data_IF_394859543168
#
_entry.id   IF_394859543168
#
_cell.length_a   1.000
_cell.length_b   1.000
_cell.length_c   1.000
_cell.angle_alpha   90.00
_cell.angle_beta   90.00
_cell.angle_gamma   90.00
#
_symmetry.space_group_name_H-M   'P 1'
#
loop_
_entity.id
_entity.type
_entity.pdbx_description
1 polymer ?
#
# COMPACT_ATOMS: atom_id res chain seq x y z
N UNK A 1 -23.31 31.27 -39.30
CA UNK A 1 -22.96 30.59 -37.84
C UNK A 1 -23.00 29.53 -37.93
N UNK A 2 -21.36 28.78 -37.74
CA UNK A 2 -20.68 27.93 -38.06
C UNK A 2 -20.74 27.77 -36.42
N UNK A 3 -20.63 26.80 -35.97
CA UNK A 3 -20.21 26.42 -34.33
C UNK A 3 -19.34 25.61 -34.74
N UNK A 4 -18.07 25.91 -34.14
CA UNK A 4 -17.12 24.99 -34.13
C UNK A 4 -17.39 24.49 -33.05
N UNK A 5 -17.37 22.87 -33.35
CA UNK A 5 -17.24 21.87 -32.07
C UNK A 5 -15.90 21.42 -31.69
N UNK A 6 -15.55 22.33 -30.24
CA UNK A 6 -14.11 22.28 -30.48
C UNK A 6 -13.98 20.81 -29.49
N UNK A 7 -13.61 19.27 -30.04
CA UNK A 7 -13.14 18.49 -29.59
C UNK A 7 -12.27 18.44 -28.56
N UNK A 8 -12.19 19.00 -27.51
CA UNK A 8 -11.12 19.27 -26.79
C UNK A 8 -10.90 17.84 -25.82
N UNK A 9 -9.07 17.52 -26.06
CA UNK A 9 -8.53 16.98 -24.71
C UNK A 9 -7.66 15.55 -24.76
N UNK A 10 -8.08 14.96 -25.72
CA UNK A 10 -7.30 13.71 -25.63
C UNK A 10 -5.70 13.37 -26.09
N UNK A 11 -5.36 14.45 -26.89
CA UNK A 11 -4.18 14.47 -27.62
C UNK A 11 -2.62 14.86 -26.91
N UNK A 12 -3.30 15.56 -25.60
CA UNK A 12 -1.97 15.88 -24.78
C UNK A 12 -1.57 15.47 -24.07
N UNK A 13 0.11 15.65 -23.88
CA UNK A 13 0.35 14.58 -22.49
C UNK A 13 -0.02 14.82 -21.36
N UNK A 14 -0.55 14.65 -20.49
CA UNK A 14 -0.81 15.24 -19.06
C UNK A 14 0.46 14.49 -17.43
N UNK A 15 0.80 15.92 -17.02
CA UNK A 15 1.22 15.49 -15.93
C UNK A 15 0.44 15.06 -14.22
N UNK A 16 1.14 13.90 -13.45
CA UNK A 16 -0.08 13.96 -12.35
C UNK A 16 0.99 14.37 -11.59
N UNK A 17 0.73 15.21 -10.63
CA UNK A 17 1.90 15.42 -9.93
C UNK A 17 1.93 14.73 -8.80
N UNK A 18 3.17 14.78 -8.15
CA UNK A 18 2.81 13.87 -6.66
C UNK A 18 3.37 15.05 -5.45
N UNK A 19 3.05 14.79 -4.48
CA UNK A 19 3.63 15.64 -3.20
C UNK A 19 4.84 15.86 -3.15
N UNK A 20 5.23 16.45 -2.11
CA UNK A 20 6.55 17.01 -2.13
C UNK A 20 7.01 15.81 -0.79
N UNK A 21 5.70 15.22 0.02
CA UNK A 21 6.21 13.65 0.99
C UNK A 21 6.83 12.75 0.02
N UNK A 22 6.19 12.85 -1.04
CA UNK A 22 6.24 11.43 -2.08
C UNK A 22 7.86 11.59 -2.68
N UNK A 23 8.11 12.97 -3.32
CA UNK A 23 9.49 13.24 -3.98
C UNK A 23 10.24 12.09 -2.81
N UNK A 24 10.34 12.96 -1.66
CA UNK A 24 11.44 11.89 -0.50
C UNK A 24 11.70 10.48 -0.56
N UNK A 25 10.76 9.84 -1.10
CA UNK A 25 10.50 8.48 -1.58
C UNK A 25 11.13 8.03 -2.87
N UNK A 26 11.70 9.06 -3.31
CA UNK A 26 12.19 8.72 -4.61
C UNK A 26 13.35 7.72 -4.79
N UNK A 27 14.14 7.65 -3.81
CA UNK A 27 15.91 6.24 -3.72
C UNK A 27 15.27 5.35 -3.02
N UNK A 28 14.20 5.26 -2.59
CA UNK A 28 13.60 3.88 -1.96
C UNK A 28 12.91 3.34 -3.02
N UNK A 29 13.25 1.79 -3.50
CA UNK A 29 12.32 0.47 -3.98
C UNK A 29 11.76 -0.03 -2.95
N UNK A 30 10.52 -0.35 -3.26
CA UNK A 30 9.70 -0.74 -2.76
C UNK A 30 8.91 -2.20 -3.33
N UNK A 31 9.35 -3.23 -2.40
CA UNK A 31 9.01 -4.84 -2.94
C UNK A 31 8.47 -5.71 -1.80
N UNK A 32 7.27 -6.42 -2.02
CA UNK A 32 6.70 -7.21 -0.84
C UNK A 32 6.47 -8.23 -2.19
N UNK A 33 6.00 -9.54 -1.15
CA UNK A 33 5.54 -10.72 -1.53
C UNK A 33 4.48 -11.51 -0.89
N UNK A 34 2.90 -11.19 -1.32
CA UNK A 34 2.25 -11.73 -0.54
C UNK A 34 1.95 -12.81 -0.75
N UNK A 35 1.76 -14.04 0.15
CA UNK A 35 1.25 -15.51 -0.40
C UNK A 35 0.15 -15.94 0.33
N UNK A 36 -0.72 -16.61 -0.12
CA UNK A 36 -2.18 -16.92 -0.26
C UNK A 36 -2.08 -18.35 0.21
N UNK A 37 -2.40 -18.68 1.13
CA UNK A 37 -2.85 -19.96 1.28
C UNK A 37 -4.15 -20.74 0.40
N UNK A 38 -4.27 -21.87 -0.09
CA UNK A 38 -5.17 -22.48 -0.80
C UNK A 38 -7.14 -22.29 -0.02
N UNK A 39 -7.67 -21.96 -1.47
CA UNK A 39 -9.08 -21.81 -0.37
C UNK A 39 -9.32 -23.22 0.61
N UNK A 40 -10.26 -22.90 1.58
CA UNK A 40 -10.55 -23.83 2.44
C UNK A 40 -11.11 -25.19 1.66
N UNK A 41 -12.11 -24.67 0.92
CA UNK A 41 -12.81 -25.38 0.02
C UNK A 41 -12.22 -25.76 -1.38
N UNK A 42 -11.70 -27.50 -1.09
CA UNK A 42 -10.89 -27.76 -2.15
C UNK A 42 -11.40 -28.11 -3.33
N UNK A 43 -12.84 -27.42 -3.84
CA UNK A 43 -13.28 -27.53 -5.06
C UNK A 43 -12.92 -25.68 -5.41
N UNK A 44 -12.46 -25.16 -4.44
CA UNK A 44 -12.42 -23.46 -5.15
C UNK A 44 -10.63 -23.26 -5.50
N UNK A 45 -9.81 -22.97 -6.66
CA UNK A 45 -8.61 -23.04 -6.55
C UNK A 45 -8.63 -21.41 -6.74
N UNK A 46 -7.43 -20.36 -6.56
CA UNK A 46 -7.43 -18.84 -7.32
C UNK A 46 -7.63 -18.77 -8.78
N UNK A 47 -8.55 -17.96 -9.16
CA UNK A 47 -8.73 -17.36 -10.51
C UNK A 47 -7.42 -16.66 -10.47
N UNK A 48 -6.78 -16.51 -11.20
CA UNK A 48 -5.69 -16.04 -12.06
C UNK A 48 -6.04 -15.12 -12.80
N UNK A 49 -6.86 -15.23 -14.08
CA UNK A 49 -7.24 -14.46 -14.95
C UNK A 49 -8.04 -13.71 -13.97
N UNK A 50 -8.55 -13.92 -13.27
CA UNK A 50 -9.44 -12.84 -12.53
C UNK A 50 -9.34 -12.02 -11.96
N UNK A 51 -8.16 -12.39 -10.91
CA UNK A 51 -6.88 -12.05 -10.35
C UNK A 51 -6.55 -10.69 -11.27
N UNK A 52 -5.98 -10.95 -12.32
CA UNK A 52 -5.43 -10.06 -13.30
C UNK A 52 -6.71 -9.04 -13.72
N UNK A 53 -7.64 -9.70 -14.27
CA UNK A 53 -8.76 -8.39 -14.71
C UNK A 53 -9.25 -7.47 -13.01
N UNK A 54 -9.26 -8.08 -12.11
CA UNK A 54 -9.56 -7.06 -11.29
C UNK A 54 -8.37 -6.19 -10.87
N UNK A 55 -7.33 -6.18 -10.80
CA UNK A 55 -6.40 -5.56 -10.71
C UNK A 55 -6.57 -4.63 -12.03
N UNK A 56 -6.80 -4.68 -13.25
CA UNK A 56 -7.12 -4.13 -14.54
C UNK A 56 -8.06 -2.94 -14.18
N UNK A 57 -8.97 -3.29 -13.53
CA UNK A 57 -10.14 -2.76 -13.36
C UNK A 57 -9.95 -2.03 -12.04
N UNK A 58 -9.63 -2.51 -11.10
CA UNK A 58 -9.06 -1.14 -10.03
C UNK A 58 -7.53 -0.33 -10.31
N UNK A 59 -7.23 -0.50 -11.55
CA UNK A 59 -6.00 0.67 -12.07
C UNK A 59 -6.94 1.68 -12.56
N UNK A 60 -7.98 0.85 -13.60
CA UNK A 60 -8.76 1.77 -14.63
C UNK A 60 -9.82 2.88 -13.84
N UNK A 61 -9.96 2.56 -12.80
CA UNK A 61 -11.24 2.90 -12.14
C UNK A 61 -10.78 4.46 -11.08
N UNK A 62 -10.08 3.22 -9.87
CA UNK A 62 -9.31 4.03 -8.64
C UNK A 62 -7.93 4.18 -8.78
N UNK A 63 -6.89 3.42 -9.29
CA UNK A 63 -5.32 3.70 -9.20
C UNK A 63 -4.93 4.36 -10.73
N UNK A 64 -5.09 5.48 -11.42
CA UNK A 64 -5.32 5.91 -12.17
C UNK A 64 -3.45 6.54 -12.81
N UNK A 65 -3.51 6.72 -11.27
CA UNK A 65 -2.10 7.23 -11.00
C UNK A 65 -0.86 6.46 -11.25
N UNK A 66 -1.15 5.13 -11.42
CA UNK A 66 -0.31 3.66 -12.11
C UNK A 66 -0.20 4.10 -13.19
N UNK A 67 -0.51 4.76 -14.22
CA UNK A 67 -0.89 4.55 -15.54
C UNK A 67 -0.03 5.53 -15.78
N UNK A 68 1.33 4.88 -16.98
CA UNK A 68 2.22 6.19 -17.17
C UNK A 68 3.77 6.25 -16.87
N UNK A 69 4.39 7.00 -16.64
CA UNK A 69 5.93 6.67 -16.30
C UNK A 69 6.19 7.66 -15.40
N UNK A 70 7.03 7.19 -14.09
CA UNK A 70 7.91 7.83 -13.53
C UNK A 70 8.41 9.43 -13.84
N UNK A 71 8.16 10.40 -13.54
CA UNK A 71 8.96 11.89 -14.39
C UNK A 71 9.79 12.37 -13.42
N UNK A 72 10.77 12.99 -13.00
CA UNK A 72 11.58 13.88 -12.45
C UNK A 72 11.77 15.13 -13.01
N UNK A 73 11.28 16.29 -13.00
CA UNK A 73 11.64 17.66 -13.66
C UNK A 73 13.07 18.08 -13.11
N UNK A 74 14.01 17.72 -14.04
CA UNK A 74 15.60 17.90 -13.44
C UNK A 74 16.20 19.32 -13.55
N UNK A 75 14.72 20.65 -13.23
CA UNK A 75 15.58 21.89 -12.79
C UNK A 75 14.55 21.79 -11.82
N UNK A 76 13.48 21.97 -11.28
CA UNK A 76 12.39 21.87 -10.26
C UNK A 76 12.59 20.69 -9.09
N UNK A 77 13.16 19.99 -10.00
CA UNK A 77 12.76 18.38 -8.62
C UNK A 77 11.42 17.68 -8.23
N UNK A 78 10.78 18.37 -9.38
CA UNK A 78 9.18 17.49 -8.96
C UNK A 78 9.37 16.47 -9.69
N UNK A 79 8.22 15.50 -8.95
CA UNK A 79 7.83 14.49 -9.29
C UNK A 79 6.97 14.23 -9.60
N UNK A 80 5.98 13.39 -10.50
CA UNK A 80 5.58 13.58 -11.43
C UNK A 80 4.89 11.96 -12.25
N UNK A 81 4.16 11.75 -12.29
CA UNK A 81 3.70 10.65 -13.18
C UNK A 81 3.19 11.31 -15.05
N UNK A 82 3.93 11.26 -15.98
CA UNK A 82 3.56 10.77 -17.08
C UNK A 82 2.91 9.84 -17.81
N UNK A 83 1.83 10.35 -17.92
CA UNK A 83 1.07 10.07 -18.72
C UNK A 83 0.58 10.20 -20.18
N UNK A 84 0.77 9.47 -21.03
CA UNK A 84 0.84 10.41 -22.44
C UNK A 84 -0.36 9.68 -22.96
N UNK A 85 -0.72 9.61 -24.54
CA UNK A 85 -2.32 9.54 -24.86
C UNK A 85 -2.12 8.41 -25.14
N UNK A 86 -1.08 7.36 -25.40
CA UNK A 86 -1.03 6.16 -25.64
C UNK A 86 -1.15 4.92 -24.47
N UNK A 87 -0.16 5.71 -23.16
CA UNK A 87 -0.24 5.37 -21.47
C UNK A 87 -1.60 5.15 -21.42
N UNK A 88 -2.71 6.15 -21.31
CA UNK A 88 -3.86 6.26 -20.77
C UNK A 88 -5.02 5.30 -21.28
N UNK A 89 -4.88 5.58 -23.12
CA UNK A 89 -5.20 4.58 -24.17
C UNK A 89 -5.00 2.98 -23.45
N UNK A 90 -4.17 2.88 -23.17
CA UNK A 90 -3.94 0.93 -23.20
C UNK A 90 -3.97 0.69 -21.48
N UNK A 91 -3.96 2.08 -20.59
CA UNK A 91 -4.97 1.75 -19.02
C UNK A 91 -3.84 1.19 -18.72
N UNK A 92 -4.41 0.21 -17.27
CA UNK A 92 -3.80 -0.85 -16.49
C UNK A 92 -3.56 -2.16 -17.70
N UNK A 93 -3.82 -1.57 -19.34
CA UNK A 93 -2.92 -3.23 -19.43
C UNK A 93 -1.63 -2.81 -20.01
N UNK A 94 -0.74 -1.90 -20.42
CA UNK A 94 0.15 -0.81 -20.23
C UNK A 94 1.33 -1.09 -19.37
N UNK A 95 0.54 -1.89 -17.76
CA UNK A 95 1.24 -2.23 -16.46
C UNK A 95 1.76 -3.67 -16.37
N UNK A 96 3.04 -3.78 -16.26
CA UNK A 96 3.44 -5.04 -16.25
C UNK A 96 2.87 -6.08 -15.67
N UNK A 97 2.01 -7.08 -15.94
CA UNK A 97 1.89 -8.14 -14.87
C UNK A 97 2.25 -9.73 -15.61
N UNK A 98 3.10 -10.05 -15.01
CA UNK A 98 3.77 -11.32 -15.46
C UNK A 98 2.84 -12.61 -14.56
N UNK A 99 2.11 -13.19 -15.14
CA UNK A 99 1.70 -14.88 -14.96
C UNK A 99 2.65 -15.94 -15.16
N UNK A 100 2.93 -16.18 -14.40
CA UNK A 100 3.75 -17.46 -13.74
C UNK A 100 2.86 -19.01 -14.35
N UNK A 101 3.34 -19.78 -15.02
CA UNK A 101 2.89 -21.38 -14.83
C UNK A 101 3.26 -21.78 -13.38
N UNK A 102 2.26 -22.33 -12.70
CA UNK A 102 1.88 -23.31 -11.44
C UNK A 102 3.49 -23.74 -11.20
N UNK A 103 4.16 -23.28 -9.54
CA UNK A 103 4.80 -24.37 -9.35
C UNK A 103 5.02 -25.11 -8.67
N UNK A 104 5.76 -25.80 -8.16
CA UNK A 104 5.98 -27.39 -7.49
C UNK A 104 5.90 -26.71 -6.08
N UNK A 105 5.55 -25.42 -5.46
CA UNK A 105 6.22 -25.76 -3.77
C UNK A 105 4.58 -25.26 -3.52
N UNK A 106 4.24 -25.65 -2.14
CA UNK A 106 3.06 -25.32 -1.47
C UNK A 106 3.18 -23.61 -1.05
N UNK A 107 2.20 -23.21 -0.70
CA UNK A 107 2.23 -21.81 -0.51
C UNK A 107 3.05 -22.09 1.36
N UNK A 108 3.27 -22.40 1.69
CA UNK A 108 3.62 -23.17 3.31
C UNK A 108 5.05 -22.57 3.12
N UNK A 109 5.95 -23.22 1.62
CA UNK A 109 7.05 -23.90 1.26
C UNK A 109 7.70 -22.35 0.68
N UNK A 110 6.68 -21.77 -0.02
CA UNK A 110 6.85 -20.65 -0.64
C UNK A 110 7.38 -19.74 0.63
N UNK A 111 6.31 -19.66 1.74
CA UNK A 111 7.26 -18.46 2.97
C UNK A 111 7.91 -18.64 3.18
N UNK A 112 8.92 -20.27 3.53
CA UNK A 112 9.45 -20.51 4.29
C UNK A 112 11.43 -20.18 3.17
N UNK A 113 11.04 -20.11 2.14
CA UNK A 113 11.58 -20.03 1.53
C UNK A 113 12.73 -18.93 1.26
N UNK A 114 11.50 -17.80 1.28
CA UNK A 114 12.44 -16.32 0.93
C UNK A 114 12.16 -16.31 -0.62
N UNK A 115 12.44 -16.90 -0.83
CA UNK A 115 12.93 -16.51 -2.87
C UNK A 115 12.51 -15.80 -3.58
N UNK A 116 13.03 -14.67 -3.88
CA UNK A 116 12.87 -13.55 -4.74
C UNK A 116 12.71 -13.85 -6.13
N UNK A 117 12.56 -15.08 -6.30
CA UNK A 117 12.10 -15.41 -7.88
C UNK A 117 10.31 -15.57 -7.84
N UNK A 118 9.53 -14.93 -6.91
CA UNK A 118 8.51 -14.51 -6.42
C UNK A 118 7.59 -13.13 -6.74
N UNK A 119 9.33 -12.69 -6.91
CA UNK A 119 8.68 -11.25 -7.86
C UNK A 119 8.98 -11.20 -8.88
N UNK A 120 8.02 -9.91 -9.51
CA UNK A 120 8.28 -9.73 -11.41
C UNK A 120 10.13 -9.25 -11.13
N UNK A 121 10.06 -9.42 -12.65
CA UNK A 121 11.52 -8.36 -13.19
C UNK A 121 11.69 -7.06 -12.05
N UNK A 122 12.79 -6.85 -12.43
CA UNK A 122 13.67 -5.84 -11.82
C UNK A 122 12.43 -4.66 -12.47
N UNK A 123 12.16 -4.33 -11.67
CA UNK A 123 11.29 -2.50 -11.71
C UNK A 123 12.07 -1.77 -13.17
N UNK A 124 11.57 -1.53 -14.30
CA UNK A 124 12.34 -0.57 -14.81
C UNK A 124 12.32 0.79 -14.39
N UNK A 125 13.34 1.55 -14.56
CA UNK A 125 13.59 2.93 -14.01
C UNK A 125 12.53 3.66 -13.61
N UNK A 126 10.88 4.07 -14.86
CA UNK A 126 10.35 4.86 -14.70
C UNK A 126 9.00 4.12 -14.42
N UNK A 127 8.90 2.55 -14.41
CA UNK A 127 7.81 1.66 -14.52
C UNK A 127 7.57 2.17 -12.85
N UNK A 128 5.65 2.38 -12.83
CA UNK A 128 5.59 2.81 -11.69
C UNK A 128 5.35 1.27 -10.61
N UNK A 129 4.48 0.78 -11.13
CA UNK A 129 4.40 -1.00 -10.67
C UNK A 129 4.68 -2.12 -11.34
N UNK A 130 4.79 -2.92 -10.92
CA UNK A 130 4.90 -4.49 -11.65
C UNK A 130 4.51 -5.67 -10.61
N UNK A 131 3.70 -6.34 -11.58
CA UNK A 131 3.21 -7.43 -10.47
C UNK A 131 3.86 -9.14 -11.29
N UNK A 132 3.72 -10.04 -10.45
CA UNK A 132 4.03 -11.38 -10.42
C UNK A 132 2.82 -11.85 -9.90
N UNK A 133 2.32 -12.95 -10.71
CA UNK A 133 1.35 -13.79 -10.00
C UNK A 133 1.99 -15.20 -10.15
N UNK A 134 1.94 -16.19 -8.93
CA UNK A 134 2.42 -17.46 -9.33
C UNK A 134 1.67 -18.30 -8.50
N UNK A 135 0.79 -19.16 -9.61
CA UNK A 135 -0.25 -20.08 -8.52
C UNK A 135 1.01 -21.24 -8.07
N UNK A 136 0.44 -21.97 -6.64
CA UNK A 136 1.26 -22.75 -6.13
C UNK A 136 0.60 -24.56 -6.42
N UNK A 137 1.38 -25.09 -6.24
CA UNK A 137 1.37 -26.37 -5.87
C UNK A 137 -0.42 -27.14 -5.26
N UNK A 138 -0.29 -26.30 -4.01
CA UNK A 138 -1.69 -26.77 -3.06
C UNK A 138 -2.56 -26.04 -3.37
N UNK A 139 -3.13 -25.18 -4.62
CA UNK A 139 -3.83 -24.30 -4.81
C UNK A 139 -4.09 -22.91 -4.40
N UNK A 140 -2.94 -22.28 -3.50
CA UNK A 140 -3.02 -21.37 -2.96
C UNK A 140 -1.91 -20.18 -4.93
N UNK A 141 -2.30 -18.62 -4.06
CA UNK A 141 -0.96 -18.31 -5.00
C UNK A 141 -0.22 -17.38 -4.15
N UNK A 142 0.86 -16.78 -4.75
CA UNK A 142 1.87 -15.83 -4.41
C UNK A 142 1.87 -14.63 -5.63
N UNK A 143 1.79 -13.47 -5.21
CA UNK A 143 1.47 -12.01 -5.58
C UNK A 143 2.87 -11.54 -5.35
N UNK A 144 3.70 -11.37 -5.88
CA UNK A 144 4.93 -10.44 -5.75
C UNK A 144 4.49 -9.15 -6.30
N UNK A 145 4.85 -7.98 -5.94
CA UNK A 145 4.62 -6.52 -6.40
C UNK A 145 6.12 -5.68 -5.73
N UNK A 146 6.20 -4.95 -6.86
CA UNK A 146 7.55 -4.53 -7.04
C UNK A 146 7.22 -2.57 -7.74
N UNK A 147 7.18 -1.82 -6.71
CA UNK A 147 6.48 -0.92 -7.10
C UNK A 147 7.56 0.66 -6.46
N UNK A 148 7.30 2.02 -7.60
CA UNK A 148 8.21 2.78 -7.17
C UNK A 148 7.61 3.70 -5.94
N UNK A 149 8.70 3.67 -4.79
CA UNK A 149 7.98 4.24 -3.56
C UNK A 149 7.62 5.57 -3.40
N UNK A 150 7.67 6.43 -4.38
CA UNK A 150 6.91 7.80 -4.64
C UNK A 150 5.55 7.82 -4.65
N UNK A 151 4.92 6.66 -5.21
CA UNK A 151 3.54 6.32 -5.32
C UNK A 151 2.51 5.70 -4.28
N UNK A 152 3.09 5.48 -3.23
CA UNK A 152 2.20 4.99 -2.02
C UNK A 152 3.57 4.41 -0.65
N UNK A 153 3.30 4.26 0.54
CA UNK A 153 4.16 3.97 1.48
C UNK A 153 3.29 2.66 1.54
N UNK A 154 3.34 1.61 2.89
CA UNK A 154 3.43 0.41 3.45
C UNK A 154 1.75 1.10 3.23
N UNK A 155 0.78 1.81 4.25
CA UNK A 155 -0.45 1.97 4.23
C UNK A 155 -1.10 2.10 3.16
N UNK A 156 -0.39 2.68 1.72
CA UNK A 156 -0.93 2.85 0.91
C UNK A 156 -1.20 1.82 0.14
N UNK A 157 0.34 0.64 0.59
CA UNK A 157 -0.14 -0.58 0.04
C UNK A 157 -1.14 -1.58 0.50
N UNK A 158 -1.17 -1.44 1.65
CA UNK A 158 -2.05 -2.44 2.21
C UNK A 158 -3.60 -2.25 2.01
N UNK A 159 -3.57 -0.61 2.02
CA UNK A 159 -5.19 0.14 1.09
C UNK A 159 -5.06 -0.30 -0.40
N UNK A 160 -4.63 -0.71 -1.01
CA UNK A 160 -4.26 -1.12 -2.58
C UNK A 160 -4.83 -2.64 -2.39
N UNK A 161 -4.04 -3.56 -1.62
CA UNK A 161 -4.21 -4.62 -1.74
C UNK A 161 -5.37 -4.76 -1.31
N UNK A 162 -5.87 -4.39 -0.40
CA UNK A 162 -7.28 -4.38 0.43
C UNK A 162 -8.62 -4.32 -0.71
N UNK A 163 -8.40 -2.70 -1.31
CA UNK A 163 -9.07 -2.28 -2.75
C UNK A 163 -9.07 -3.56 -3.36
N UNK A 164 -7.63 -4.21 -3.62
CA UNK A 164 -7.82 -5.22 -4.87
C UNK A 164 -8.56 -6.83 -4.40
N UNK A 165 -8.27 -6.52 -3.53
CA UNK A 165 -8.95 -7.88 -2.64
C UNK A 165 -10.61 -7.62 -2.88
N UNK A 166 -11.46 -6.86 -2.44
CA UNK A 166 -12.84 -6.71 -2.63
C UNK A 166 -13.25 -6.30 -4.02
N UNK A 167 -12.23 -5.66 -4.93
CA UNK A 167 -12.98 -6.11 -6.66
C UNK A 167 -12.62 -7.15 -7.09
N UNK A 168 -11.67 -8.36 -6.43
CA UNK A 168 -11.32 -9.58 -7.03
C UNK A 168 -12.73 -10.79 -6.25
N UNK A 169 -12.76 -10.34 -5.01
CA UNK A 169 -13.99 -10.85 -4.47
C UNK A 169 -15.25 -10.21 -4.52
N UNK A 170 -15.41 -9.44 -5.50
CA UNK A 170 -16.78 -8.99 -6.06
C UNK A 170 -17.99 -8.76 -5.05
N UNK A 171 -16.86 -7.67 -3.98
CA UNK A 171 -17.75 -6.47 -3.32
C UNK A 171 -18.40 -5.54 -3.77
N UNK A 172 -19.63 -4.94 -3.56
CA UNK A 172 -20.64 -4.19 -4.61
C UNK A 172 -19.76 -2.70 -4.13
N UNK A 173 -19.75 -2.20 -5.26
CA UNK A 173 -19.56 -0.42 -5.31
C UNK A 173 -19.61 0.30 -4.07
N UNK A 174 -20.71 -0.09 -3.78
CA UNK A 174 -20.93 0.86 -2.70
C UNK A 174 -20.41 0.49 -1.17
N UNK A 175 -20.10 -0.24 -1.05
CA UNK A 175 -19.45 -1.10 -0.05
C UNK A 175 -17.11 -1.40 -0.15
N UNK A 176 -16.98 -1.00 -1.46
CA UNK A 176 -15.75 -0.48 -1.60
C UNK A 176 -14.94 0.58 -1.00
N UNK A 177 -14.13 0.59 -0.75
CA UNK A 177 -13.18 1.47 -0.73
C UNK A 177 -12.91 2.93 -1.21
N UNK A 178 -13.09 3.97 -0.94
CA UNK A 178 -13.04 5.30 -1.67
C UNK A 178 -11.82 5.68 -1.71
N UNK A 179 -11.16 5.80 -2.57
CA UNK A 179 -9.90 6.22 -3.19
C UNK A 179 -9.93 7.66 -3.83
N UNK A 180 -9.14 8.78 -3.24
CA UNK A 180 -8.65 9.66 -3.76
C UNK A 180 -7.21 10.01 -3.71
N UNK A 181 -6.63 11.07 -4.92
CA UNK A 181 -5.63 10.72 -5.42
C UNK A 181 -4.98 12.53 -5.67
N UNK A 182 -5.90 13.27 -4.87
CA UNK A 182 -5.38 14.91 -4.90
C UNK A 182 -4.76 15.41 -4.15
N UNK A 183 -3.43 14.93 -4.56
CA UNK A 183 -2.25 14.78 -3.71
C UNK A 183 -1.93 16.27 -3.55
N UNK A 184 -2.41 17.24 -4.22
CA UNK A 184 -1.66 18.37 -4.31
C UNK A 184 -2.52 18.86 -3.35
N UNK A 185 -3.50 18.72 -2.43
CA UNK A 185 -3.82 19.13 -1.24
C UNK A 185 -2.96 18.32 0.12
N UNK A 186 -1.95 17.70 -0.73
CA UNK A 186 -0.88 17.59 0.76
C UNK A 186 0.53 18.30 0.48
N UNK A 187 0.07 19.67 -0.78
CA UNK A 187 1.22 20.21 -0.82
C UNK A 187 0.93 21.63 0.71
N UNK A 188 1.96 21.44 1.21
CA UNK A 188 2.19 22.78 2.03
C UNK A 188 1.85 24.12 1.84
N UNK A 189 1.29 25.20 2.14
CA UNK A 189 1.47 26.40 1.62
C UNK A 189 2.72 27.33 1.62
N UNK A 190 3.46 26.55 1.93
CA UNK A 190 5.09 27.21 2.29
C UNK A 190 5.11 28.11 3.54
N UNK A 191 4.22 28.06 4.53
CA UNK A 191 3.88 28.55 5.50
C UNK A 191 4.07 27.26 6.59
N UNK A 192 5.24 26.57 7.21
CA UNK A 192 4.90 25.90 8.43
C UNK A 192 3.54 26.04 9.58
N UNK A 193 3.38 25.23 9.96
CA UNK A 193 2.83 24.97 11.59
C UNK A 193 3.54 26.02 11.98
N UNK A 194 3.03 27.35 13.08
CA UNK A 194 3.80 27.98 14.16
C UNK A 194 3.72 27.83 15.10
N UNK A 195 2.44 26.39 15.30
CA UNK A 195 1.77 26.11 16.90
C UNK A 195 3.32 24.70 17.08
N UNK A 196 3.66 24.58 18.48
CA UNK A 196 4.44 23.75 19.21
C UNK A 196 3.47 22.47 18.79
N UNK A 197 4.62 21.18 18.31
CA UNK A 197 3.82 19.82 17.55
C UNK A 197 4.67 18.91 19.10
N UNK A 198 4.45 18.88 20.03
CA UNK A 198 4.96 18.21 21.28
C UNK A 198 5.42 16.65 20.74
N UNK A 199 5.01 16.28 20.00
CA UNK A 199 5.53 14.82 19.41
C UNK A 199 6.01 14.73 18.16
N UNK A 200 6.83 16.16 17.81
CA UNK A 200 7.94 16.53 16.69
C UNK A 200 8.79 17.40 17.19
N UNK A 201 9.38 16.93 17.94
CA UNK A 201 11.24 18.11 18.29
C UNK A 201 11.82 17.95 17.44
N UNK A 202 12.01 18.96 16.92
CA UNK A 202 12.88 19.01 16.03
C UNK A 202 14.43 19.12 17.21
N UNK A 203 15.28 17.86 17.39
CA UNK A 203 16.17 18.12 18.12
C UNK A 203 17.80 18.57 17.10
N UNK A 204 18.14 19.18 17.52
CA UNK A 204 19.79 19.58 16.49
C UNK A 204 20.40 18.42 16.61
N UNK A 205 21.30 18.48 15.86
CA UNK A 205 22.36 17.51 15.65
C UNK A 205 23.37 17.45 16.14
N UNK A 206 23.25 16.27 17.25
CA UNK A 206 24.46 16.31 18.47
C UNK A 206 26.06 16.68 18.34
N UNK A 207 25.85 17.49 17.18
CA UNK A 207 27.78 17.56 16.56
C UNK A 207 27.70 18.65 15.68
N UNK A 208 27.19 19.65 16.34
CA UNK A 208 27.31 21.04 15.30
C UNK A 208 27.06 21.24 13.27
N UNK A 209 27.28 20.19 13.01
CA UNK A 209 27.52 19.39 11.60
C UNK A 209 25.93 20.21 11.37
N UNK A 210 26.09 21.37 10.78
CA UNK A 210 24.86 21.73 9.91
C UNK A 210 25.00 21.22 8.28
N UNK A 211 23.87 20.10 8.05
CA UNK A 211 23.79 19.64 6.54
C UNK A 211 23.52 21.01 5.97
N UNK A 212 24.30 21.03 5.09
CA UNK A 212 24.10 22.51 3.85
C UNK A 212 22.84 21.91 3.49
N UNK A 213 21.82 22.84 3.27
CA UNK A 213 20.25 22.49 2.67
C UNK A 213 20.41 22.43 1.35
N UNK A 214 21.88 23.03 0.79
CA UNK A 214 21.76 22.68 -0.77
C UNK A 214 22.19 21.21 -1.21
N UNK A 215 22.32 20.39 -0.16
CA UNK A 215 21.96 18.67 -0.18
C UNK A 215 20.45 17.96 -0.55
N UNK A 216 19.90 18.44 0.02
CA UNK A 216 18.20 18.30 0.02
C UNK A 216 17.70 19.24 -0.62
N UNK A 217 16.40 18.12 -1.57
CA UNK A 217 15.84 18.81 -2.30
C UNK A 217 14.90 20.08 -2.53
N UNK A 218 14.61 20.83 -3.31
CA UNK A 218 13.76 22.27 -2.41
C UNK A 218 12.60 21.48 -2.17
N UNK A 219 11.98 20.60 -1.92
CA UNK A 219 10.76 20.09 -1.22
C UNK A 219 11.02 19.61 -0.14
N UNK A 220 12.37 19.44 0.34
CA UNK A 220 12.55 19.21 2.09
C UNK A 220 12.65 20.62 2.65
N UNK A 221 11.93 21.55 2.58
CA UNK A 221 11.77 22.74 3.49
C UNK A 221 10.50 22.18 4.59
N UNK A 222 10.09 21.44 4.64
CA UNK A 222 9.17 20.41 5.63
C UNK A 222 9.53 19.08 5.81
N UNK A 223 10.54 19.53 6.75
CA UNK A 223 11.32 18.36 7.64
C UNK A 223 10.33 18.00 8.73
N UNK A 224 9.61 16.13 8.49
CA UNK A 224 9.67 15.04 9.31
C UNK A 224 10.71 14.75 9.50
N UNK A 225 11.65 14.79 11.28
CA UNK A 225 12.36 13.97 11.60
C UNK A 225 11.80 13.03 12.69
N UNK A 226 11.74 11.65 12.32
CA UNK A 226 10.89 10.82 13.58
C UNK A 226 12.26 10.20 14.14
N UNK A 227 12.74 10.15 14.97
CA UNK A 227 13.40 9.13 16.01
C UNK A 227 11.96 8.75 16.77
N UNK A 228 12.77 7.16 16.75
CA UNK A 228 12.07 6.37 17.54
C UNK A 228 12.61 6.35 18.59
N UNK A 229 11.80 6.91 20.01
CA UNK A 229 12.50 7.03 21.01
C UNK A 229 12.49 4.86 21.71
N UNK A 230 14.23 4.73 22.11
CA UNK A 230 14.29 3.46 22.79
C UNK A 230 13.27 4.08 23.87
N UNK A 231 12.51 2.46 24.78
CA UNK A 231 12.14 2.78 25.88
C UNK A 231 13.72 2.96 27.23
N UNK A 232 13.21 3.73 27.78
CA UNK A 232 14.17 4.22 29.14
C UNK A 232 14.11 3.10 30.22
N UNK A 233 15.15 2.87 30.94
CA UNK A 233 15.29 1.75 31.63
C UNK A 233 13.73 1.78 33.10
N UNK A 234 12.85 3.02 33.21
CA UNK A 234 12.63 3.57 33.91
C UNK A 234 11.20 2.85 34.27
N UNK A 235 10.28 2.19 33.45
CA UNK A 235 8.99 1.50 33.06
C UNK A 235 9.15 0.00 33.68
N UNK A 236 9.48 0.19 34.93
CA UNK A 236 8.90 -0.65 36.50
C UNK A 236 7.82 -0.31 36.89
N UNK A 237 6.28 -0.63 36.25
CA UNK A 237 5.70 -0.70 36.59
C UNK A 237 5.25 -1.52 38.39
N UNK A 238 5.53 -1.35 39.28
CA UNK A 238 5.17 -1.50 40.76
C UNK A 238 3.97 -2.60 40.79
N UNK A 239 3.45 -3.83 40.97
CA UNK A 239 2.60 -4.60 41.00
C UNK A 239 2.30 -4.58 42.29
N UNK A 240 0.89 -3.45 42.56
CA UNK A 240 0.43 -3.79 43.70
C UNK A 240 -1.07 -4.77 43.76
N UNK A 241 0.05 -5.47 44.56
CA UNK A 241 -0.89 -7.05 46.03
C UNK A 241 -2.14 -6.29 46.40
N UNK A 242 -3.55 -7.05 45.77
CA UNK A 242 -4.87 -6.81 46.88
C UNK A 242 -5.42 -7.70 46.16
N UNK A 243 -5.67 -8.85 47.53
CA UNK A 243 -6.40 -9.97 47.43
C UNK A 243 -7.39 -9.57 48.17
N UNK A 244 -8.62 -10.47 48.19
CA UNK A 244 -9.81 -10.33 48.81
C UNK A 244 -10.33 -11.70 49.02
N UNK A 245 -11.43 -12.27 49.94
CA UNK A 245 -10.68 -13.58 50.53
C UNK A 245 -12.35 -14.71 50.23
N UNK A 246 -11.10 -15.80 50.69
CA UNK A 246 -11.69 -17.12 50.02
C UNK A 246 -13.32 -17.12 51.42
N UNK A 247 -14.18 -17.74 50.70
CA UNK A 247 -15.37 -18.28 51.63
C UNK A 247 -16.03 -19.27 50.58
N UNK A 248 -15.98 -20.59 51.07
CA UNK A 248 -16.99 -21.64 50.82
C UNK A 248 -17.45 -22.48 51.84
N UNK A 249 -18.25 -22.96 52.37
CA UNK A 249 -18.43 -24.28 51.94
C UNK A 249 -20.19 -24.68 51.86
N UNK A 250 -21.12 -25.39 51.07
CA UNK A 250 -22.13 -26.27 51.10
C UNK A 250 -23.35 -25.79 50.62
N UNK A 251 -23.83 -26.93 49.79
CA UNK A 251 -24.34 -28.06 49.92
C UNK A 251 -25.03 -28.33 48.29
N UNK A 252 -24.75 -29.61 47.97
CA UNK A 252 -25.65 -30.45 47.14
C UNK A 252 -26.96 -30.34 47.19
N UNK A 253 -27.96 -30.55 46.40
CA UNK A 253 -28.68 -31.32 45.34
C UNK A 253 -29.34 -31.33 44.09
N UNK A 254 -29.18 -32.81 43.33
CA UNK A 254 -30.36 -33.32 42.34
C UNK A 254 -30.96 -32.69 41.43
N UNK A 255 -30.41 -33.20 39.99
CA UNK A 255 -31.23 -33.14 39.03
C UNK A 255 -32.24 -33.97 38.67
N UNK A 256 -33.36 -34.79 37.63
CA UNK A 256 -33.64 -33.85 36.10
C UNK A 256 -35.10 -33.31 35.82
N UNK A 257 -35.36 -33.06 34.68
CA UNK A 257 -36.15 -32.95 33.67
C UNK A 257 -37.38 -32.68 33.61
N UNK A 258 -38.40 -32.40 32.89
CA UNK A 258 -39.10 -32.94 32.00
C UNK A 258 -39.64 -31.47 30.60
N UNK A 259 -39.83 -32.29 29.20
CA UNK A 259 -40.24 -32.14 28.17
C UNK A 259 -41.35 -31.14 27.82
N UNK A 260 -41.73 -30.67 26.53
CA UNK A 260 -42.94 -30.58 26.14
C UNK A 260 -44.35 -30.27 26.24
N UNK A 261 -44.61 -28.70 25.53
CA UNK A 261 -45.39 -28.91 24.82
C UNK A 261 -45.92 -27.47 24.14
N UNK A 262 -45.14 -27.42 22.88
CA UNK A 262 -46.43 -26.68 21.73
C UNK A 262 -46.46 -26.08 20.40
#
# INVERSE_FOLDING_TARGET
METENVSGSSDVDVLVPLSPMDAVLLSYGFAVIYVFPPPLDASKTFDAPKLQRSFQDLVNEDYKIFIGELQVDAVTGRVSVLQTPEARMRGASGIRFEQQPGNSLTADEVVRSLEWSFMPSKLERKETVAIRCTPQADGGVSVGITLNHTLMDGEGLFTFMRAWGQRYSGVSKDHRLVINHDRHLLSGTGRGSQLPHPAVQIVPAPSGEVIPISFLPATTQHICSGRRQKPGPDDEHQEHDDDPPTRVPGSRSTIPEVRSHR
#
